data_IF_745909009361
#
_entry.id   IF_745909009361
#
_cell.length_a   1.000
_cell.length_b   1.000
_cell.length_c   1.000
_cell.angle_alpha   90.00
_cell.angle_beta   90.00
_cell.angle_gamma   90.00
#
_symmetry.space_group_name_H-M   'P 1'
#
loop_
_entity.id
_entity.type
_entity.pdbx_description
1 polymer ?
#
# COMPACT_ATOMS: atom_id res chain seq x y z
N UNK A 1 2.58 -18.13 -45.70
CA UNK A 1 3.20 -16.72 -45.19
C UNK A 1 2.19 -16.73 -43.87
N UNK A 2 2.81 -17.05 -42.74
CA UNK A 2 2.09 -16.27 -41.81
C UNK A 2 2.34 -14.73 -41.27
N UNK A 3 1.53 -14.08 -40.74
CA UNK A 3 1.88 -12.51 -40.59
C UNK A 3 2.12 -12.17 -39.28
N UNK A 4 3.27 -11.61 -39.20
CA UNK A 4 3.63 -11.58 -37.61
C UNK A 4 3.28 -11.06 -36.64
N UNK A 5 3.10 -11.56 -35.47
CA UNK A 5 2.40 -10.92 -34.53
C UNK A 5 3.43 -10.78 -33.05
N UNK A 6 3.19 -9.80 -32.14
CA UNK A 6 4.06 -9.33 -31.27
C UNK A 6 3.20 -8.85 -30.06
N UNK A 7 2.90 -9.29 -28.90
CA UNK A 7 2.50 -8.60 -27.90
C UNK A 7 2.59 -6.78 -27.71
N UNK A 8 1.86 -6.39 -27.51
CA UNK A 8 1.26 -4.84 -26.69
C UNK A 8 1.18 -4.97 -25.64
N UNK A 9 1.72 -4.11 -24.50
CA UNK A 9 1.23 -3.95 -23.17
C UNK A 9 0.63 -2.54 -22.73
N UNK A 10 0.03 -2.44 -22.14
CA UNK A 10 -0.52 -0.70 -21.82
C UNK A 10 0.49 -0.17 -20.92
N UNK A 11 1.37 1.12 -21.60
CA UNK A 11 2.11 2.10 -20.64
C UNK A 11 1.31 2.33 -19.46
N UNK A 12 1.65 2.17 -18.07
CA UNK A 12 1.11 2.35 -16.64
C UNK A 12 1.56 4.45 -16.76
N UNK A 13 2.87 4.70 -17.07
CA UNK A 13 3.13 6.01 -17.09
C UNK A 13 2.21 6.93 -17.90
N UNK A 14 1.89 6.32 -19.25
CA UNK A 14 1.08 7.33 -19.88
C UNK A 14 -0.69 6.96 -20.03
N UNK A 15 -1.01 6.59 -19.13
CA UNK A 15 -2.46 6.66 -18.55
C UNK A 15 -3.21 5.14 -18.95
N UNK A 16 -2.20 3.60 -18.93
CA UNK A 16 -2.97 2.85 -18.98
C UNK A 16 -3.02 2.61 -21.28
N UNK A 17 -2.21 3.67 -21.49
CA UNK A 17 -2.39 3.41 -23.43
C UNK A 17 -1.39 2.43 -23.80
N UNK A 18 -2.69 1.77 -24.80
CA UNK A 18 -1.83 0.96 -25.49
C UNK A 18 -1.20 1.87 -26.97
N UNK A 19 0.19 1.81 -27.32
CA UNK A 19 0.76 2.58 -28.21
C UNK A 19 1.56 1.88 -29.26
N UNK A 20 1.00 1.98 -30.11
CA UNK A 20 1.62 0.77 -31.53
C UNK A 20 2.69 1.29 -32.12
N UNK A 21 3.68 0.04 -32.50
CA UNK A 21 4.83 0.64 -32.65
C UNK A 21 5.01 1.41 -33.97
N UNK A 22 6.17 2.11 -34.03
CA UNK A 22 6.29 3.19 -35.16
C UNK A 22 6.34 2.25 -36.73
N UNK A 23 7.26 0.66 -36.17
CA UNK A 23 7.53 0.61 -37.15
C UNK A 23 7.27 -1.15 -36.48
N UNK A 24 7.24 -2.29 -37.42
CA UNK A 24 6.86 -3.52 -37.18
C UNK A 24 8.33 -4.49 -36.52
N UNK A 25 8.18 -4.77 -35.11
CA UNK A 25 9.56 -4.92 -34.52
C UNK A 25 10.24 -6.35 -35.14
N UNK A 26 9.03 -7.43 -36.25
CA UNK A 26 9.59 -8.89 -36.62
C UNK A 26 11.08 -8.41 -37.12
N UNK A 27 11.91 -9.43 -36.93
CA UNK A 27 13.49 -9.35 -36.93
C UNK A 27 13.23 -10.65 -38.69
N UNK A 28 12.48 -10.82 -39.36
CA UNK A 28 12.21 -11.86 -40.23
C UNK A 28 13.44 -11.28 -41.47
N UNK A 29 14.06 -12.49 -42.24
CA UNK A 29 14.97 -11.91 -42.75
C UNK A 29 14.75 -10.71 -43.50
N UNK A 30 13.30 -10.64 -44.57
CA UNK A 30 12.64 -9.81 -44.94
C UNK A 30 12.11 -8.77 -43.98
N UNK A 31 13.29 -7.41 -43.49
CA UNK A 31 12.29 -7.28 -42.70
C UNK A 31 11.25 -6.02 -42.86
N UNK A 32 9.97 -6.08 -42.07
CA UNK A 32 8.65 -5.52 -42.51
C UNK A 32 8.87 -4.02 -42.03
N UNK A 33 9.11 -3.19 -43.18
CA UNK A 33 9.00 -1.84 -42.75
C UNK A 33 7.36 -1.31 -42.18
N UNK A 34 6.29 -2.01 -42.71
CA UNK A 34 4.51 -1.66 -42.33
C UNK A 34 4.72 -1.00 -41.16
N UNK A 35 4.30 0.16 -40.88
CA UNK A 35 2.96 0.75 -39.77
C UNK A 35 2.02 0.87 -39.70
N UNK A 36 1.41 -0.14 -40.59
CA UNK A 36 0.03 -1.01 -40.35
C UNK A 36 -0.01 -1.98 -39.38
N UNK A 37 -0.69 -2.33 -38.43
CA UNK A 37 -0.96 -3.07 -37.31
C UNK A 37 -2.61 -3.07 -37.21
N UNK A 38 -3.15 -4.84 -37.33
CA UNK A 38 -4.28 -5.20 -37.28
C UNK A 38 -4.33 -6.00 -36.09
N UNK A 39 -5.84 -5.67 -35.03
CA UNK A 39 -5.28 -6.70 -33.45
C UNK A 39 -6.03 -7.53 -34.01
N UNK A 40 -5.59 -8.74 -33.14
CA UNK A 40 -6.08 -9.80 -33.35
C UNK A 40 -7.00 -10.54 -32.25
N UNK A 41 -8.25 -10.45 -32.66
CA UNK A 41 -9.46 -10.75 -31.76
C UNK A 41 -9.18 -11.66 -30.56
N UNK A 42 -8.38 -12.83 -30.78
CA UNK A 42 -8.25 -13.78 -30.19
C UNK A 42 -6.77 -14.08 -29.12
N UNK A 43 -6.31 -13.01 -29.64
CA UNK A 43 -5.28 -12.81 -28.37
C UNK A 43 -5.40 -11.60 -27.51
N UNK A 44 -6.43 -11.18 -27.20
CA UNK A 44 -5.99 -10.40 -26.32
C UNK A 44 -6.34 -11.27 -24.39
N UNK A 45 -4.97 -10.57 -24.08
CA UNK A 45 -5.33 -10.84 -22.61
C UNK A 45 -5.23 -9.41 -21.74
N UNK A 46 -6.44 -9.85 -20.51
CA UNK A 46 -6.91 -8.94 -19.50
C UNK A 46 -6.18 -9.33 -18.50
N UNK A 47 -5.79 -8.16 -17.73
CA UNK A 47 -5.48 -7.85 -16.51
C UNK A 47 -6.70 -7.55 -15.63
N UNK A 48 -6.23 -8.19 -14.17
CA UNK A 48 -6.90 -6.97 -13.42
C UNK A 48 -6.09 -6.19 -12.67
N UNK A 49 -7.11 -4.86 -12.47
CA UNK A 49 -6.73 -3.21 -11.99
C UNK A 49 -7.22 -2.48 -11.16
N UNK A 50 -6.19 -2.24 -10.14
CA UNK A 50 -7.02 -1.67 -8.69
C UNK A 50 -6.14 -0.45 -8.25
N UNK A 51 -6.55 0.99 -8.51
CA UNK A 51 -5.67 2.23 -7.86
C UNK A 51 -5.70 2.14 -6.55
N UNK A 52 -5.37 2.22 -5.52
CA UNK A 52 -6.00 2.45 -3.88
C UNK A 52 -4.59 3.32 -3.92
N UNK A 53 -5.38 4.38 -2.54
CA UNK A 53 -4.11 5.44 -1.82
C UNK A 53 -3.94 5.28 -0.36
N UNK A 54 -2.41 5.01 -0.45
CA UNK A 54 -1.91 4.68 0.95
C UNK A 54 -1.64 6.22 1.70
N UNK A 55 -2.12 6.33 2.82
CA UNK A 55 -1.27 7.62 4.17
C UNK A 55 -0.42 7.31 4.67
N UNK A 56 -0.09 8.34 5.27
CA UNK A 56 0.94 8.13 6.24
C UNK A 56 -0.17 7.37 7.64
N UNK A 57 0.65 6.90 8.59
CA UNK A 57 0.01 6.45 10.27
C UNK A 57 0.21 7.63 11.02
N UNK A 58 -1.12 8.15 10.80
CA UNK A 58 -1.10 10.08 11.63
C UNK A 58 -0.63 9.64 13.36
N UNK A 59 -0.20 8.60 13.62
CA UNK A 59 0.62 8.07 14.97
C UNK A 59 2.33 8.48 14.98
N UNK A 60 2.57 8.31 13.77
CA UNK A 60 4.26 8.71 13.78
C UNK A 60 4.64 10.23 13.40
N UNK A 61 3.29 11.23 13.47
CA UNK A 61 2.99 12.24 12.45
C UNK A 61 3.03 13.60 13.94
N UNK A 62 4.31 14.36 13.65
CA UNK A 62 4.40 15.61 14.51
C UNK A 62 2.61 16.63 14.92
N UNK A 63 2.56 17.08 15.76
CA UNK A 63 1.18 17.90 16.39
C UNK A 63 1.47 18.75 15.61
N UNK A 64 0.10 18.97 14.46
CA UNK A 64 -0.18 19.65 13.44
C UNK A 64 0.04 19.42 12.03
N UNK A 65 0.92 18.84 11.55
CA UNK A 65 1.00 17.93 10.42
C UNK A 65 -0.05 17.70 9.70
N UNK A 66 0.15 17.62 8.58
CA UNK A 66 -1.31 17.01 7.40
C UNK A 66 -0.24 15.98 7.02
N UNK A 67 -1.40 14.16 7.40
CA UNK A 67 -0.71 13.39 6.39
C UNK A 67 -0.70 13.62 5.00
N UNK A 68 0.57 12.80 4.46
CA UNK A 68 0.52 12.90 2.64
C UNK A 68 0.13 11.53 2.47
N UNK A 69 -0.31 11.65 1.29
CA UNK A 69 -1.02 10.05 0.43
C UNK A 69 0.07 9.87 -0.59
N UNK A 70 -0.16 8.76 -1.01
CA UNK A 70 0.57 7.88 -2.52
C UNK A 70 -0.53 7.52 -3.00
N UNK A 71 -1.26 7.16 -4.23
CA UNK A 71 -1.39 6.93 -5.25
C UNK A 71 -0.58 5.54 -5.14
N UNK A 72 -1.22 3.84 -5.28
CA UNK A 72 -0.55 2.65 -5.42
C UNK A 72 -1.62 1.96 -6.47
N UNK A 73 -0.48 1.24 -7.22
CA UNK A 73 -1.32 0.21 -7.88
C UNK A 73 -0.72 -1.12 -7.84
N UNK A 74 -2.38 -1.73 -7.68
CA UNK A 74 -2.51 -3.53 -7.50
C UNK A 74 -2.65 -4.00 -8.68
N UNK A 75 -2.24 -4.71 -9.17
CA UNK A 75 -2.21 -5.79 -10.32
C UNK A 75 -2.64 -6.71 -10.34
N UNK A 76 -3.59 -7.97 -11.37
CA UNK A 76 -3.43 -9.44 -11.15
C UNK A 76 -4.00 -9.63 -9.48
N UNK A 77 -3.20 -10.31 -9.08
CA UNK A 77 -3.16 -11.21 -7.66
C UNK A 77 -3.35 -10.23 -6.70
N UNK A 78 -2.56 -9.30 -6.68
CA UNK A 78 -2.99 -8.09 -5.40
C UNK A 78 -3.97 -7.66 -5.47
N UNK A 79 -5.07 -7.52 -6.48
CA UNK A 79 -6.16 -7.27 -6.83
C UNK A 79 -6.73 -6.84 -5.65
N UNK A 80 -8.16 -6.41 -4.96
CA UNK A 80 -8.65 -7.17 -3.75
C UNK A 80 -8.46 -7.28 -2.35
N UNK A 81 -7.02 -7.52 -2.56
CA UNK A 81 -6.30 -8.13 -0.92
C UNK A 81 -6.38 -7.25 0.30
N UNK A 82 -6.61 -5.75 -0.34
CA UNK A 82 -7.04 -4.90 0.94
C UNK A 82 -8.03 -3.79 0.72
N UNK A 83 -8.30 -3.65 2.19
CA UNK A 83 -9.61 -2.57 2.38
C UNK A 83 -9.39 -1.66 2.44
N UNK A 84 -10.38 -0.61 2.67
CA UNK A 84 -10.14 0.83 3.31
C UNK A 84 -9.79 0.97 4.65
N UNK A 85 -8.68 1.64 5.41
CA UNK A 85 -8.62 1.56 6.74
C UNK A 85 -7.36 0.39 7.37
N UNK A 86 -7.57 -0.77 6.40
CA UNK A 86 -6.33 -1.60 6.61
C UNK A 86 -5.13 -0.92 7.03
N UNK A 87 -4.17 -1.05 7.76
CA UNK A 87 -2.90 -0.99 8.12
C UNK A 87 -2.03 -1.93 6.94
N UNK A 88 -1.46 -1.48 6.07
CA UNK A 88 -0.36 -2.06 5.08
C UNK A 88 0.99 -2.06 4.73
N UNK A 89 1.73 -3.18 4.72
CA UNK A 89 2.93 -2.73 4.32
C UNK A 89 3.06 -3.14 2.82
N UNK A 90 3.44 -2.15 1.64
CA UNK A 90 3.66 -2.35 0.38
C UNK A 90 5.39 -2.54 -0.42
N UNK A 91 5.84 -3.35 -0.57
CA UNK A 91 6.93 -3.40 -1.51
C UNK A 91 6.47 -3.19 -3.32
N UNK A 92 7.42 -2.31 -3.74
CA UNK A 92 7.14 -2.33 -5.21
C UNK A 92 8.40 -1.21 -5.86
N UNK A 93 7.66 -0.86 -6.60
CA UNK A 93 8.30 0.67 -7.82
C UNK A 93 7.75 1.83 -7.28
N UNK A 94 8.68 3.02 -7.41
CA UNK A 94 8.21 3.91 -7.14
C UNK A 94 8.61 4.40 -9.22
N UNK A 95 7.30 5.09 -9.60
CA UNK A 95 7.02 5.53 -10.73
C UNK A 95 6.33 7.43 -10.85
N UNK A 96 6.03 7.49 -12.16
CA UNK A 96 5.49 8.70 -12.21
C UNK A 96 4.33 8.71 -13.30
N UNK A 97 3.25 9.15 -13.53
CA UNK A 97 2.14 9.20 -14.65
C UNK A 97 2.72 10.83 -15.55
N UNK A 98 2.50 10.67 -16.68
CA UNK A 98 2.63 12.05 -17.44
C UNK A 98 1.18 12.51 -17.20
N UNK A 99 0.64 13.93 -16.80
CA UNK A 99 -0.47 14.35 -17.12
C UNK A 99 -0.71 14.70 -18.74
N UNK A 100 -2.32 14.98 -18.92
CA UNK A 100 -2.38 14.94 -20.46
C UNK A 100 -1.74 15.81 -20.91
N UNK A 101 -1.27 15.83 -21.87
CA UNK A 101 -0.88 16.31 -22.99
C UNK A 101 -1.90 17.43 -23.41
N UNK A 102 -2.22 18.61 -22.94
CA UNK A 102 -2.94 19.72 -23.16
C UNK A 102 -2.32 21.04 -23.47
N UNK A 103 -1.99 21.36 -24.93
CA UNK A 103 -1.59 22.82 -25.30
C UNK A 103 -1.75 23.90 -24.24
N UNK A 104 -0.65 24.23 -24.23
CA UNK A 104 -0.43 25.53 -23.34
C UNK A 104 -0.60 25.13 -21.24
N UNK A 105 -0.55 24.33 -20.77
CA UNK A 105 -0.49 23.50 -20.05
C UNK A 105 0.77 23.01 -19.81
N UNK A 106 1.85 22.95 -18.82
CA UNK A 106 2.89 22.39 -18.33
C UNK A 106 2.50 21.16 -17.84
N UNK A 107 2.94 20.21 -18.32
CA UNK A 107 3.49 18.64 -18.20
C UNK A 107 3.61 18.66 -16.52
N UNK A 108 3.12 17.53 -15.96
CA UNK A 108 3.03 17.88 -14.67
C UNK A 108 3.56 15.70 -14.81
N UNK A 109 4.16 15.52 -13.81
CA UNK A 109 4.61 14.28 -12.92
C UNK A 109 3.67 13.50 -11.97
N UNK A 110 3.00 12.88 -11.87
CA UNK A 110 2.13 12.29 -10.69
C UNK A 110 2.80 11.24 -10.39
N UNK A 111 3.54 11.16 -8.97
CA UNK A 111 4.27 10.26 -8.43
C UNK A 111 2.92 9.41 -7.91
N UNK A 112 3.40 8.19 -8.55
CA UNK A 112 2.65 6.79 -8.65
C UNK A 112 3.64 5.31 -8.05
N UNK A 113 3.06 4.11 -7.27
CA UNK A 113 3.89 3.22 -6.91
C UNK A 113 3.27 2.32 -7.33
N UNK A 114 3.76 1.29 -8.11
CA UNK A 114 3.49 -0.18 -8.56
C UNK A 114 3.60 -1.03 -7.57
N UNK A 115 2.66 -1.41 -7.11
CA UNK A 115 2.83 -2.69 -6.24
C UNK A 115 3.51 -4.31 -7.08
N UNK A 116 4.63 -4.96 -5.70
CA UNK A 116 5.10 -5.91 -6.14
C UNK A 116 4.46 -7.01 -4.73
N UNK A 117 4.11 -6.01 -3.82
CA UNK A 117 4.07 -7.19 -3.01
C UNK A 117 3.04 -6.85 -1.48
N UNK A 118 2.01 -7.09 -1.08
CA UNK A 118 1.10 -6.23 -0.10
C UNK A 118 0.79 -6.92 0.81
N UNK A 119 1.30 -6.78 1.83
CA UNK A 119 1.12 -7.29 3.71
C UNK A 119 -0.11 -6.51 4.68
N UNK A 120 -1.03 -7.08 4.66
CA UNK A 120 -2.17 -6.33 6.05
C UNK A 120 -1.18 -6.37 7.05
N UNK A 121 -1.25 -5.70 8.11
CA UNK A 121 -0.65 -5.48 9.27
C UNK A 121 -1.22 -5.39 10.47
N UNK A 122 -2.65 -5.43 10.33
CA UNK A 122 -4.01 -5.53 10.95
C UNK A 122 -3.98 -6.27 12.83
N UNK A 123 -3.14 -7.44 11.89
CA UNK A 123 -3.54 -8.52 12.88
C UNK A 123 -2.25 -8.05 14.15
N UNK A 124 -1.27 -7.32 13.75
CA UNK A 124 -0.51 -7.27 15.23
C UNK A 124 -1.28 -5.75 15.89
N UNK A 125 -2.26 -5.64 15.56
CA UNK A 125 -3.21 -4.90 16.68
C UNK A 125 -3.76 -5.25 17.65
N UNK A 126 -4.34 -6.76 17.44
CA UNK A 126 -5.31 -7.47 17.89
C UNK A 126 -4.14 -8.69 18.80
N UNK A 127 -2.70 -8.88 18.59
CA UNK A 127 -2.05 -10.30 19.23
C UNK A 127 -0.74 -8.87 19.63
N UNK A 128 -1.22 -8.57 21.23
CA UNK A 128 -0.14 -8.24 21.78
C UNK A 128 0.58 -9.55 22.05
N UNK A 129 1.71 -10.20 21.69
CA UNK A 129 2.16 -11.69 22.39
C UNK A 129 2.91 -11.58 23.28
N UNK A 130 2.04 -11.52 24.62
CA UNK A 130 2.46 -11.07 26.18
C UNK A 130 3.38 -12.39 26.34
N UNK A 131 4.31 -11.66 26.72
CA UNK A 131 5.16 -13.24 27.41
C UNK A 131 5.34 -13.57 28.37
N UNK A 132 5.22 -15.37 28.48
CA UNK A 132 4.97 -15.70 30.07
C UNK A 132 5.46 -15.36 31.20
N UNK A 133 6.61 -14.84 31.42
CA UNK A 133 7.30 -13.92 32.24
C UNK A 133 6.54 -13.09 32.74
N UNK A 134 6.11 -12.09 32.04
CA UNK A 134 4.87 -10.61 32.00
C UNK A 134 3.80 -11.22 32.44
N UNK A 135 3.13 -12.87 32.27
CA UNK A 135 1.81 -13.57 32.35
C UNK A 135 1.88 -13.40 34.01
N UNK A 136 3.23 -14.43 34.05
CA UNK A 136 3.99 -14.81 35.63
C UNK A 136 4.11 -13.76 36.67
N UNK A 137 4.45 -12.56 36.00
CA UNK A 137 4.98 -11.40 37.04
C UNK A 137 3.30 -10.77 37.76
N UNK A 138 2.21 -10.36 36.42
CA UNK A 138 0.99 -10.35 36.72
C UNK A 138 0.13 -11.13 37.63
N UNK A 139 0.42 -12.64 37.57
CA UNK A 139 0.10 -13.82 38.65
C UNK A 139 0.45 -13.20 40.11
N UNK A 140 2.04 -13.53 39.87
CA UNK A 140 3.07 -13.12 41.04
C UNK A 140 2.02 -11.70 42.08
N UNK A 141 1.89 -10.71 41.28
CA UNK A 141 1.31 -9.57 42.23
C UNK A 141 -0.38 -9.57 42.50
N UNK A 142 -1.02 -10.61 41.65
CA UNK A 142 -2.27 -10.75 42.31
C UNK A 142 -1.80 -11.51 43.52
N UNK A 143 -1.36 -12.46 43.63
CA UNK A 143 -0.91 -13.78 44.59
C UNK A 143 -0.45 -12.74 45.92
N UNK A 144 0.58 -11.81 45.68
CA UNK A 144 0.81 -11.33 47.14
C UNK A 144 -0.31 -10.17 47.38
N UNK A 145 -1.11 -9.62 46.53
CA UNK A 145 -1.76 -8.31 47.01
C UNK A 145 -3.64 -9.16 46.70
N UNK A 146 -3.60 -10.11 47.56
CA UNK A 146 -5.00 -11.28 47.99
C UNK A 146 -5.68 -10.53 48.97
N UNK A 147 -4.84 -10.30 49.69
CA UNK A 147 -5.94 -9.72 50.90
C UNK A 147 -6.02 -8.79 50.61
N UNK A 148 -5.58 -7.73 49.64
CA UNK A 148 -6.48 -6.55 49.56
C UNK A 148 -5.74 -6.23 48.05
N UNK A 149 -7.04 -6.15 47.32
CA UNK A 149 -6.99 -6.72 45.82
C UNK A 149 -7.40 -4.89 45.60
N UNK A 150 -8.26 -4.52 46.28
CA UNK A 150 -8.03 -2.85 45.81
C UNK A 150 -7.21 -2.19 45.77
N UNK A 151 -6.35 -2.34 46.90
CA UNK A 151 -4.66 -1.53 46.93
C UNK A 151 -4.05 -1.58 45.70
N UNK A 152 -4.03 -3.40 45.51
CA UNK A 152 -3.34 -4.13 43.87
C UNK A 152 -3.97 -3.15 42.60
N UNK A 153 -5.25 -3.20 42.50
CA UNK A 153 -6.05 -2.44 41.82
C UNK A 153 -5.10 -1.15 41.98
N UNK A 154 -5.79 -0.13 43.00
CA UNK A 154 -4.98 0.88 42.49
C UNK A 154 -3.40 1.54 42.52
N UNK A 155 -2.68 0.02 42.72
CA UNK A 155 -1.12 -0.19 42.35
C UNK A 155 -1.10 0.20 40.82
N UNK A 156 -2.05 -0.72 39.84
CA UNK A 156 -1.78 -0.61 38.66
C UNK A 156 -2.44 0.55 37.68
N UNK A 157 -3.54 0.97 38.58
CA UNK A 157 -3.96 2.54 38.17
C UNK A 157 -3.34 3.42 38.12
N UNK A 158 -2.72 3.70 39.15
CA UNK A 158 -1.17 4.82 39.23
C UNK A 158 -0.37 4.18 38.01
N UNK A 159 -0.18 3.48 37.32
CA UNK A 159 0.59 3.53 36.26
C UNK A 159 -0.05 3.89 34.93
N UNK A 160 -0.97 3.79 34.96
CA UNK A 160 -2.02 3.86 33.52
C UNK A 160 -1.97 5.19 33.61
N UNK A 161 -2.67 6.14 34.64
CA UNK A 161 -3.22 7.44 34.32
C UNK A 161 -1.94 8.58 35.31
N UNK A 162 -1.21 8.30 34.38
CA UNK A 162 -0.03 9.59 34.73
C UNK A 162 -0.51 10.72 34.78
N UNK A 163 -1.56 11.71 34.25
CA UNK A 163 -1.97 12.86 34.04
C UNK A 163 -3.17 13.13 34.96
N UNK A 164 -3.23 12.41 35.77
CA UNK A 164 -5.09 13.43 36.59
C UNK A 164 -4.57 13.19 38.08
N UNK A 165 -3.57 13.04 38.55
CA UNK A 165 -2.90 13.48 39.94
C UNK A 165 -2.40 14.77 40.38
N UNK A 166 -1.81 15.51 39.19
CA UNK A 166 -1.25 16.84 39.45
C UNK A 166 -2.12 17.92 39.63
N UNK A 167 -3.32 17.70 39.72
CA UNK A 167 -4.41 18.56 39.94
C UNK A 167 -5.18 18.96 41.79
N UNK A 168 -4.45 18.32 41.84
CA UNK A 168 -5.35 18.28 43.09
C UNK A 168 -4.79 18.20 45.05
N UNK A 169 -3.87 19.51 44.95
CA UNK A 169 -3.00 19.59 46.16
C UNK A 169 -3.12 21.16 46.10
N UNK A 170 -3.64 21.98 46.12
CA UNK A 170 -3.59 23.50 46.85
C UNK A 170 -5.00 23.41 47.89
#
# INVERSE_FOLDING_TARGET
LETPAFPCYPELEAGNRITLPASCPSMRSKGCQSASFQLIGDSITCHDYQEIKIQESVQLLDVGSIPRSMPVILMDDLVDLVKAGDDVIVTGILSAKWSSDVKDVRCNLDPMFIANYVRRTNELKSGIDIPEEIIKDFELFWAENRATPLEGRNKILKGICLLRFLGYSR
#
